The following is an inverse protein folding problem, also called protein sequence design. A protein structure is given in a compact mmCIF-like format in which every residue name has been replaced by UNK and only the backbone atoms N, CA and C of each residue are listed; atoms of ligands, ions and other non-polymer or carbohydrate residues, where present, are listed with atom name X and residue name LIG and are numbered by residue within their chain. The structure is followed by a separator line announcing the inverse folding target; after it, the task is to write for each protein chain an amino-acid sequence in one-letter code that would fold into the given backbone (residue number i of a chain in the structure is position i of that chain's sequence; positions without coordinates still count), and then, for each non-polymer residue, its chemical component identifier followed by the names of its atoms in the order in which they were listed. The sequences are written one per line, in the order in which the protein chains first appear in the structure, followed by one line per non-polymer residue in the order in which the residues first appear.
data_IF_021225713237
#
_entry.id   IF_021225713237
#
_cell.length_a   1.000
_cell.length_b   1.000
_cell.length_c   1.000
_cell.angle_alpha   90.00
_cell.angle_beta   90.00
_cell.angle_gamma   90.00
#
_symmetry.space_group_name_H-M   'P 1'
#
loop_
_entity.id
_entity.type
_entity.pdbx_description
1 polymer ?
#
# COMPACT_ATOMS: atom_id res chain seq x y z
N UNK A 1 -49.00 4.32 -17.55
CA UNK A 1 -47.85 3.88 -17.04
C UNK A 1 -47.22 4.50 -17.54
N UNK A 2 -46.35 5.76 -17.07
CA UNK A 2 -45.58 6.97 -17.07
C UNK A 2 -43.72 6.24 -17.11
N UNK A 3 -43.44 6.59 -18.45
CA UNK A 3 -41.96 6.41 -19.03
C UNK A 3 -41.08 7.25 -17.91
N UNK A 4 -40.43 7.06 -16.88
CA UNK A 4 -39.28 7.79 -16.17
C UNK A 4 -38.33 8.21 -17.60
N UNK A 5 -38.44 9.21 -17.87
CA UNK A 5 -37.59 10.21 -18.75
C UNK A 5 -36.02 9.72 -18.41
N UNK A 6 -35.41 9.64 -17.19
CA UNK A 6 -34.46 9.28 -17.16
C UNK A 6 -33.97 8.05 -17.23
N UNK A 7 -34.73 7.51 -17.19
CA UNK A 7 -34.40 5.53 -17.13
C UNK A 7 -33.22 5.31 -18.02
N UNK A 8 -33.15 5.93 -19.22
CA UNK A 8 -31.99 5.56 -20.16
C UNK A 8 -30.47 6.50 -19.63
N UNK A 9 -30.78 7.56 -18.63
CA UNK A 9 -29.64 8.16 -18.21
C UNK A 9 -28.94 6.96 -16.94
N UNK A 10 -29.98 6.40 -16.34
CA UNK A 10 -30.20 5.51 -15.12
C UNK A 10 -28.96 4.46 -15.82
N UNK A 11 -29.47 4.03 -16.55
CA UNK A 11 -28.93 2.50 -17.32
C UNK A 11 -28.05 2.47 -17.86
N UNK A 12 -27.64 3.69 -18.70
CA UNK A 12 -25.77 4.27 -18.75
C UNK A 12 -25.01 4.09 -17.79
N UNK A 13 -24.83 4.79 -16.92
CA UNK A 13 -24.36 5.21 -15.86
C UNK A 13 -24.32 3.80 -14.79
N UNK A 14 -25.24 2.86 -14.95
CA UNK A 14 -25.23 1.54 -14.09
C UNK A 14 -24.35 1.11 -15.33
N UNK A 15 -24.35 1.04 -16.22
CA UNK A 15 -23.51 0.11 -17.10
C UNK A 15 -22.40 0.23 -17.71
N UNK A 16 -21.64 2.05 -17.28
CA UNK A 16 -20.47 2.29 -17.02
C UNK A 16 -20.03 1.82 -15.66
N UNK A 17 -20.44 2.30 -14.32
CA UNK A 17 -20.70 2.17 -13.17
C UNK A 17 -20.07 0.03 -13.29
N UNK A 18 -20.76 -0.53 -13.68
CA UNK A 18 -20.27 -1.83 -13.69
C UNK A 18 -18.91 -2.31 -14.48
N UNK A 19 -18.92 -1.72 -15.67
CA UNK A 19 -17.99 -1.41 -16.48
C UNK A 19 -16.47 -1.29 -16.04
N UNK A 20 -16.28 -0.48 -15.05
CA UNK A 20 -15.62 0.28 -14.43
C UNK A 20 -15.28 -0.87 -13.32
N UNK A 21 -16.15 -1.52 -12.66
CA UNK A 21 -15.79 -2.09 -11.42
C UNK A 21 -15.34 -3.14 -12.46
N UNK A 22 -15.46 -3.76 -13.10
CA UNK A 22 -15.36 -5.28 -13.50
C UNK A 22 -14.30 -5.32 -14.47
N UNK A 23 -13.43 -4.38 -14.63
CA UNK A 23 -12.14 -4.36 -15.36
C UNK A 23 -11.48 -3.65 -14.60
N UNK A 24 -11.71 -2.69 -13.48
CA UNK A 24 -10.80 -2.85 -12.38
C UNK A 24 -10.67 -4.02 -11.03
N UNK A 25 -11.66 -5.07 -11.37
CA UNK A 25 -11.54 -6.51 -10.74
C UNK A 25 -10.73 -7.86 -11.66
N UNK A 26 -10.96 -7.50 -13.27
CA UNK A 26 -9.90 -7.90 -14.17
C UNK A 26 -8.57 -7.79 -13.73
N UNK A 27 -8.50 -6.40 -13.64
CA UNK A 27 -6.81 -5.76 -13.67
C UNK A 27 -6.13 -6.48 -12.20
N UNK A 28 -7.05 -6.24 -11.49
CA UNK A 28 -6.49 -6.61 -10.20
C UNK A 28 -6.19 -8.46 -10.65
N UNK A 29 -6.80 -9.23 -10.64
CA UNK A 29 -6.89 -10.51 -10.92
C UNK A 29 -5.54 -11.12 -12.30
N UNK A 30 -5.37 -9.97 -13.08
CA UNK A 30 -4.27 -10.24 -13.89
C UNK A 30 -2.71 -9.72 -13.36
N UNK A 31 -2.87 -8.87 -12.61
CA UNK A 31 -1.95 -8.52 -11.44
C UNK A 31 -1.64 -9.38 -10.89
N UNK A 32 -2.83 -10.20 -9.91
CA UNK A 32 -1.77 -11.47 -9.10
C UNK A 32 -1.77 -12.66 -10.08
N UNK A 33 -2.75 -12.60 -11.02
CA UNK A 33 -1.89 -14.17 -11.99
C UNK A 33 -0.49 -13.55 -12.71
N UNK A 34 -0.22 -12.20 -12.82
CA UNK A 34 1.06 -11.82 -13.49
C UNK A 34 2.41 -11.77 -12.44
N UNK A 35 1.80 -11.86 -11.11
CA UNK A 35 2.36 -11.55 -9.95
C UNK A 35 3.22 -13.73 -9.23
N UNK A 36 2.11 -14.20 -8.96
CA UNK A 36 2.60 -15.43 -9.13
C UNK A 36 2.94 -16.22 -10.31
N UNK A 37 3.19 -15.41 -11.36
CA UNK A 37 4.17 -16.08 -12.29
C UNK A 37 5.38 -15.39 -12.44
N UNK A 38 5.66 -14.65 -11.88
CA UNK A 38 6.97 -13.96 -11.12
C UNK A 38 7.20 -13.64 -9.42
N UNK A 39 7.51 -14.46 -8.74
CA UNK A 39 7.87 -13.81 -7.58
C UNK A 39 8.60 -13.01 -7.64
N UNK A 40 8.86 -12.10 -6.85
CA UNK A 40 9.43 -11.34 -6.21
C UNK A 40 11.13 -11.87 -5.82
N UNK A 41 12.84 -11.76 -5.99
CA UNK A 41 13.32 -12.10 -5.49
C UNK A 41 14.23 -11.20 -4.81
N UNK A 42 13.75 -11.63 -4.00
CA UNK A 42 14.58 -10.46 -2.61
C UNK A 42 15.97 -10.32 -2.71
N UNK A 43 16.29 -9.12 -3.01
CA UNK A 43 18.27 -9.18 -2.40
C UNK A 43 17.96 -9.79 -1.00
N UNK A 44 19.17 -9.83 -0.85
CA UNK A 44 19.78 -9.97 0.56
C UNK A 44 19.46 -8.96 1.89
N UNK A 45 19.09 -9.15 2.78
CA UNK A 45 18.62 -8.59 3.97
C UNK A 45 19.91 -7.58 4.21
N UNK A 46 19.57 -6.22 4.01
CA UNK A 46 19.98 -5.35 4.68
C UNK A 46 19.53 -4.21 5.87
N UNK A 47 19.91 -3.39 6.17
CA UNK A 47 19.71 -2.39 7.02
C UNK A 47 19.19 -1.05 6.46
N UNK A 48 19.31 -1.35 4.79
CA UNK A 48 18.54 -0.27 3.87
C UNK A 48 17.60 -0.23 3.34
N UNK A 49 16.34 0.37 3.33
CA UNK A 49 14.98 0.56 2.07
C UNK A 49 15.91 0.70 0.89
N UNK A 50 15.29 -0.04 -0.19
CA UNK A 50 15.83 -0.21 -1.83
C UNK A 50 15.44 1.26 -2.46
N UNK A 51 16.06 1.74 -3.06
CA UNK A 51 15.32 3.21 -3.67
C UNK A 51 14.23 2.95 -4.58
N UNK A 52 13.53 1.75 -4.96
CA UNK A 52 12.10 1.97 -5.52
C UNK A 52 11.09 1.68 -4.37
N UNK A 53 11.70 2.35 -3.18
CA UNK A 53 10.25 2.22 -2.08
C UNK A 53 10.35 3.89 -1.93
N UNK A 54 11.26 4.70 -2.43
CA UNK A 54 10.59 6.23 -3.17
C UNK A 54 9.67 6.67 -3.63
N UNK A 55 8.37 7.04 -3.37
CA UNK A 55 7.04 7.43 -4.43
C UNK A 55 6.82 8.71 -4.10
N UNK A 56 6.44 9.31 -5.69
CA UNK A 56 6.55 11.04 -5.23
C UNK A 56 4.90 11.13 -4.81
N UNK A 57 4.66 11.78 -3.55
CA UNK A 57 3.68 12.48 -2.75
C UNK A 57 2.66 12.98 -3.65
N UNK A 58 2.39 13.15 -4.89
CA UNK A 58 2.13 13.91 -5.85
C UNK A 58 1.40 12.94 -6.37
N UNK A 59 1.55 11.94 -7.17
CA UNK A 59 1.36 10.97 -7.36
C UNK A 59 0.80 9.99 -6.68
N UNK A 60 1.18 9.62 -5.18
CA UNK A 60 0.75 8.65 -4.85
C UNK A 60 -0.44 9.40 -4.25
N UNK A 61 -1.10 10.37 -3.86
CA UNK A 61 -2.43 11.02 -3.77
C UNK A 61 -3.37 11.21 -4.49
N UNK A 62 -2.74 11.21 -5.73
CA UNK A 62 -4.06 11.39 -7.04
C UNK A 62 -4.26 9.69 -7.27
N UNK A 63 -3.18 8.90 -7.01
CA UNK A 63 -3.75 7.68 -7.23
C UNK A 63 -4.55 6.96 -6.08
N UNK A 64 -4.03 7.47 -4.71
CA UNK A 64 -5.49 6.83 -3.73
C UNK A 64 -6.87 7.70 -4.32
N UNK A 65 -6.78 8.67 -4.72
CA UNK A 65 -8.22 9.15 -4.84
C UNK A 65 -9.08 8.70 -6.93
N UNK A 66 -8.06 9.01 -7.74
CA UNK A 66 -8.30 8.32 -8.79
C UNK A 66 -9.05 6.80 -8.53
N UNK A 67 -7.88 5.65 -8.00
CA UNK A 67 -8.37 4.42 -8.03
C UNK A 67 -9.53 3.96 -7.14
N UNK A 68 -10.09 4.67 -6.08
CA UNK A 68 -11.06 4.37 -5.18
C UNK A 68 -10.40 3.32 -4.11
N UNK A 69 -9.34 3.56 -3.50
CA UNK A 69 -8.45 2.45 -3.03
C UNK A 69 -7.77 1.13 -3.70
N UNK A 70 -8.25 0.61 -5.19
CA UNK A 70 -7.76 0.12 -5.39
C UNK A 70 -5.92 -0.07 -5.07
N UNK A 71 -5.18 1.25 -5.33
CA UNK A 71 -3.98 1.81 -5.22
C UNK A 71 -3.84 1.54 -3.75
N UNK A 72 -3.57 1.36 -2.66
CA UNK A 72 -3.63 1.22 -1.41
C UNK A 72 -3.60 -0.16 -0.88
N UNK A 73 -4.25 -1.13 -1.75
CA UNK A 73 -3.84 -2.60 -1.91
C UNK A 73 -2.34 -2.65 -2.67
N UNK A 74 -2.56 -2.63 -3.86
CA UNK A 74 -1.34 -2.04 -4.51
C UNK A 74 -0.01 -1.92 -3.76
N UNK A 75 -0.10 -0.66 -3.07
CA UNK A 75 0.56 0.16 -2.27
C UNK A 75 1.36 -1.27 -0.97
N UNK A 76 0.70 -1.57 -0.22
CA UNK A 76 0.78 -2.45 0.58
C UNK A 76 1.40 -3.65 -0.27
N UNK A 77 0.84 -3.90 -1.15
CA UNK A 77 1.56 -5.01 -1.67
C UNK A 77 3.46 -4.59 -1.75
N UNK A 78 3.60 -3.49 -2.24
CA UNK A 78 4.99 -3.26 -2.61
C UNK A 78 5.69 -2.96 -1.44
N UNK A 79 5.53 -2.47 -0.52
CA UNK A 79 6.12 -1.78 1.05
C UNK A 79 6.07 -3.31 1.57
N UNK A 80 5.50 -4.20 1.44
CA UNK A 80 5.47 -5.19 2.01
C UNK A 80 6.71 -6.08 1.55
N UNK A 81 6.99 -5.86 -0.31
CA UNK A 81 8.05 -6.62 -0.45
C UNK A 81 9.10 -5.46 -0.44
N UNK A 82 9.13 -4.38 -0.07
CA UNK A 82 10.56 -3.70 0.56
C UNK A 82 11.09 -4.28 1.67
N UNK A 83 9.96 -4.29 2.99
CA UNK A 83 10.00 -4.56 4.36
C UNK A 83 11.01 -6.09 4.61
N UNK A 84 10.46 -6.85 3.43
CA UNK A 84 11.38 -8.29 3.53
C UNK A 84 12.93 -8.18 3.00
N UNK A 85 13.24 -6.95 2.64
CA UNK A 85 14.81 -7.06 2.46
C UNK A 85 15.55 -5.97 3.71
N UNK A 86 14.66 -5.62 4.56
CA UNK A 86 15.06 -5.16 5.91
C UNK A 86 15.75 -6.27 6.72
N UNK A 87 16.35 -6.00 7.13
CA UNK A 87 16.89 -6.95 8.22
C UNK A 87 16.59 -7.03 9.28
N UNK A 88 15.78 -8.49 9.77
CA UNK A 88 15.03 -8.95 10.95
C UNK A 88 13.58 -8.77 11.07
N UNK A 89 12.96 -8.56 9.60
CA UNK A 89 11.63 -8.68 9.18
C UNK A 89 11.96 -9.89 8.93
N UNK A 90 10.56 -10.90 9.28
CA UNK A 90 10.54 -11.99 9.03
C UNK A 90 10.06 -12.25 7.50
N UNK A 91 10.38 -13.57 6.66
CA UNK A 91 10.04 -13.14 5.44
C UNK A 91 8.28 -13.37 5.35
N UNK A 92 7.98 -12.22 4.91
CA UNK A 92 6.29 -12.30 4.60
C UNK A 92 5.79 -12.28 3.26
N UNK A 93 5.16 -13.43 2.76
CA UNK A 93 4.48 -13.59 1.20
C UNK A 93 3.58 -12.17 1.44
N UNK A 94 4.18 -11.24 0.29
CA UNK A 94 2.75 -9.99 -0.65
C UNK A 94 1.78 -10.59 -0.41
N UNK A 95 1.69 -11.37 -1.21
CA UNK A 95 0.41 -11.87 -1.88
C UNK A 95 -0.69 -12.50 -1.11
N UNK A 96 0.09 -13.11 0.07
CA UNK A 96 -0.84 -13.83 1.21
C UNK A 96 -1.59 -12.85 1.97
N UNK A 97 -0.56 -11.52 2.16
CA UNK A 97 -0.60 -10.31 3.03
C UNK A 97 -2.03 -9.60 2.05
N UNK A 98 -1.86 -9.57 1.24
CA UNK A 98 -2.39 -8.81 0.63
C UNK A 98 -3.96 -9.49 0.01
N UNK A 99 -4.03 -10.89 0.17
CA UNK A 99 -5.44 -11.51 0.18
C UNK A 99 -5.98 -11.59 1.73
N UNK A 100 -5.42 -11.59 2.64
CA UNK A 100 -6.11 -11.29 3.78
C UNK A 100 -6.03 -9.69 3.85
N UNK A 101 -5.70 -8.54 3.45
CA UNK A 101 -6.04 -7.25 3.18
C UNK A 101 -7.35 -7.03 2.91
N UNK A 102 -7.77 -7.83 1.92
CA UNK A 102 -8.78 -7.83 1.19
C UNK A 102 -10.33 -8.51 1.91
N UNK A 103 -10.06 -9.59 2.53
CA UNK A 103 -10.97 -10.49 3.17
C UNK A 103 -11.29 -9.76 4.47
N UNK A 104 -10.35 -9.63 5.51
CA UNK A 104 -10.14 -9.10 6.33
C UNK A 104 -9.68 -7.74 7.26
N UNK A 105 -10.95 -6.51 6.50
CA UNK A 105 -10.56 -4.75 7.02
C UNK A 105 -9.33 -4.80 8.16
N UNK A 106 -9.90 -5.64 9.10
CA UNK A 106 -8.83 -5.36 10.56
C UNK A 106 -7.29 -6.11 10.31
N UNK A 107 -7.26 -6.57 9.14
CA UNK A 107 -5.21 -7.22 8.89
C UNK A 107 -4.61 -5.78 8.42
N UNK A 108 -5.12 -4.46 7.86
CA UNK A 108 -4.79 -3.59 7.59
C UNK A 108 -4.27 -2.89 8.66
N UNK A 109 -4.84 -2.56 9.89
CA UNK A 109 -4.29 -1.95 10.97
C UNK A 109 -2.97 -2.47 11.43
N UNK A 110 -3.22 -3.90 11.44
CA UNK A 110 -2.19 -5.00 12.18
C UNK A 110 -0.49 -4.50 11.07
N UNK A 111 -0.91 -4.82 9.72
CA UNK A 111 -0.11 -4.39 8.77
C UNK A 111 0.58 -3.27 8.88
N UNK A 112 -0.14 -1.98 9.45
CA UNK A 112 0.56 -0.65 9.24
C UNK A 112 1.35 -0.67 10.93
N UNK A 113 0.59 -1.24 11.55
CA UNK A 113 1.70 -0.82 13.01
C UNK A 113 2.57 -1.95 12.79
N UNK A 114 3.03 -2.85 12.23
CA UNK A 114 3.89 -3.98 12.25
C UNK A 114 5.16 -3.36 11.13
N UNK A 115 4.24 -2.76 9.79
CA UNK A 115 5.45 -1.86 8.98
C UNK A 115 5.78 -0.35 9.04
N UNK A 116 5.00 0.13 10.61
CA UNK A 116 5.59 1.36 11.08
C UNK A 116 7.07 0.84 12.05
N UNK A 117 6.54 -0.11 13.10
CA UNK A 117 7.80 -0.46 13.85
C UNK A 117 8.94 -0.92 13.04
N UNK A 118 8.98 -1.13 12.09
CA UNK A 118 9.82 -1.38 10.79
C UNK A 118 10.52 -0.25 10.48
N UNK A 119 9.97 0.62 10.14
CA UNK A 119 10.43 2.26 9.89
C UNK A 119 11.28 2.83 11.05
N UNK A 120 9.98 3.05 12.48
CA UNK A 120 11.05 3.27 13.71
C UNK A 120 12.15 2.36 13.74
N UNK A 121 12.39 1.47 13.62
CA UNK A 121 13.89 0.47 13.57
C UNK A 121 14.61 1.46 12.90
N UNK A 122 14.19 1.33 11.73
CA UNK A 122 15.48 1.89 10.61
C UNK A 122 15.70 3.25 10.59
N UNK A 123 14.89 4.16 11.85
CA UNK A 123 14.94 5.25 12.16
C UNK A 123 16.00 5.66 13.08
N UNK A 124 15.64 4.84 14.47
CA UNK A 124 16.71 4.31 15.41
C UNK A 124 17.71 3.94 15.12
N UNK A 125 18.19 3.27 13.88
CA UNK A 125 19.31 2.71 13.66
C UNK A 125 20.12 4.25 13.36
N UNK A 126 19.39 5.05 13.20
CA UNK A 126 20.30 6.18 12.45
C UNK A 126 19.82 7.51 13.26
N UNK A 127 19.60 7.38 14.28
CA UNK A 127 19.55 8.25 15.51
C UNK A 127 18.16 9.40 15.50
N UNK A 128 17.86 8.96 14.68
CA UNK A 128 16.29 9.36 14.50
C UNK A 128 15.11 8.84 15.27
N UNK A 129 15.73 8.74 16.44
CA UNK A 129 14.33 8.06 17.21
C UNK A 129 12.81 9.05 17.30
N UNK A 130 11.46 8.26 16.99
CA UNK A 130 10.48 8.90 17.79
C UNK A 130 9.50 7.21 17.37
N UNK A 131 8.86 6.79 18.33
CA UNK A 131 7.89 5.64 18.42
C UNK A 131 6.49 6.78 18.01
N UNK A 132 6.60 6.37 16.78
CA UNK A 132 5.76 6.77 15.61
C UNK A 132 4.68 5.72 15.46
N UNK A 133 5.12 4.01 15.00
CA UNK A 133 4.27 3.10 15.13
C UNK A 133 2.65 3.53 15.67
N UNK A 134 2.93 3.65 17.21
CA UNK A 134 1.56 4.23 18.10
C UNK A 134 1.13 5.39 17.49
N UNK A 135 1.62 6.01 17.12
CA UNK A 135 0.63 7.27 16.33
C UNK A 135 0.16 6.83 15.00
N UNK A 136 0.73 6.10 14.04
CA UNK A 136 0.22 5.25 12.90
C UNK A 136 -0.89 4.25 13.64
N UNK A 137 -0.96 3.45 14.46
CA UNK A 137 -1.51 2.89 14.81
C UNK A 137 -3.36 3.32 15.45
N UNK A 138 -2.86 4.26 16.06
CA UNK A 138 -3.87 5.14 16.51
C UNK A 138 -4.59 5.96 15.38
N UNK A 139 -4.12 6.31 14.32
CA UNK A 139 -4.45 7.38 13.21
C UNK A 139 -4.97 6.29 12.02
N UNK A 140 -4.51 4.90 12.31
CA UNK A 140 -5.30 4.34 11.33
C UNK A 140 -6.50 3.63 11.96
N UNK A 141 -7.05 3.63 13.29
CA UNK A 141 -8.30 3.51 13.50
C UNK A 141 -9.31 4.89 13.25
N UNK A 142 -8.79 5.82 13.45
CA UNK A 142 -9.83 7.38 13.38
C UNK A 142 -9.88 7.39 11.73
N UNK A 143 -9.07 7.15 11.03
CA UNK A 143 -8.57 7.83 9.79
C UNK A 143 -7.29 6.63 9.11
N UNK A 144 -8.00 5.70 8.39
CA UNK A 144 -7.16 4.49 7.76
C UNK A 144 -6.55 4.92 6.24
N UNK A 145 -7.46 5.73 5.88
CA UNK A 145 -6.89 6.82 4.69
C UNK A 145 -5.57 7.40 4.98
N UNK A 146 -5.15 8.20 6.18
CA UNK A 146 -4.33 9.10 6.13
C UNK A 146 -3.10 8.28 6.18
N UNK A 147 -2.88 7.49 6.71
CA UNK A 147 -1.61 6.55 7.50
C UNK A 147 -0.60 5.73 6.07
N UNK A 148 -1.19 5.26 5.38
CA UNK A 148 -0.48 5.16 4.12
C UNK A 148 0.27 6.41 3.44
N UNK A 149 -0.19 7.89 3.56
CA UNK A 149 0.61 9.20 3.40
C UNK A 149 1.72 9.37 3.95
N UNK A 150 0.89 9.38 5.08
CA UNK A 150 2.14 9.36 6.77
C UNK A 150 3.36 8.82 6.48
N UNK A 151 2.81 7.39 6.29
CA UNK A 151 3.63 6.07 6.25
C UNK A 151 5.01 6.35 4.64
N UNK A 152 4.32 6.88 3.59
CA UNK A 152 5.32 7.20 2.55
C UNK A 152 6.24 7.77 2.76
N UNK A 153 5.45 8.88 3.34
CA UNK A 153 6.53 10.02 3.65
C UNK A 153 7.72 9.95 4.55
N UNK A 154 7.90 9.30 5.66
CA UNK A 154 8.66 8.68 6.19
C UNK A 154 9.29 7.88 5.66
N UNK A 155 9.09 6.94 4.63
CA UNK A 155 10.07 6.20 3.73
C UNK A 155 10.95 6.95 3.14
N UNK A 156 10.10 8.13 2.45
CA UNK A 156 11.03 8.93 1.89
C UNK A 156 11.89 9.94 2.72
N UNK A 157 11.23 10.04 3.66
CA UNK A 157 12.53 11.03 3.92
C UNK A 157 13.82 10.12 4.80
N UNK A 158 13.24 8.56 5.25
CA UNK A 158 13.95 7.58 5.67
C UNK A 158 14.93 7.52 4.09
N UNK A 159 15.05 7.32 2.93
CA UNK A 159 15.26 7.16 2.01
C UNK A 159 16.41 8.20 1.81
N UNK A 160 15.89 9.70 1.91
CA UNK A 160 16.54 10.72 1.46
C UNK A 160 17.89 10.74 2.42
N UNK A 161 17.70 10.45 4.21
CA UNK A 161 18.56 10.49 4.88
C UNK A 161 19.38 9.01 4.62
N UNK A 162 19.27 8.47 4.14
CA UNK A 162 19.95 7.01 3.66
C UNK A 162 21.26 7.36 3.27
N UNK A 163 22.48 6.66 4.06
CA UNK A 163 23.99 6.88 3.44
C UNK A 163 23.80 6.07 2.15
N UNK A 164 24.27 7.00 0.69
CA UNK A 164 24.32 6.66 -0.13
C UNK A 164 25.47 5.61 -0.41
N UNK A 165 24.97 4.42 -0.54
CA UNK A 165 25.98 3.38 -0.96
C UNK A 165 26.99 4.19 -2.47
N UNK A 166 28.07 4.78 -2.14
CA UNK A 166 28.64 5.17 -3.39
C UNK A 166 29.62 3.58 -3.77
#
# INVERSE_FOLDING_TARGET
MMYDPFWLIRLLALVLAVGIVTAGYFGVLHFIAWRRANPPQYPPQTDLLPPEAYCDMGKHVVLLIVTFGIWNLIWIYRVTGYLNTVRGSEPRDPLTKLLLCIFVPFYQVYWIYRTAQCADRLSALRGFGGDMAVLYLILAIFVPLSVPILLQDRFNDLLANQPRCG
#
